data_IF_360408112760
#
_entry.id   IF_360408112760
#
_cell.length_a   1.000
_cell.length_b   1.000
_cell.length_c   1.000
_cell.angle_alpha   90.00
_cell.angle_beta   90.00
_cell.angle_gamma   90.00
#
_symmetry.space_group_name_H-M   'P 1'
#
loop_
_entity.id
_entity.type
_entity.pdbx_description
1 polymer ?
#
# COMPACT_ATOMS: atom_id res chain seq x y z
N UNK A 1 -28.92 -20.33 -10.20
CA UNK A 1 -27.36 -18.90 -9.81
C UNK A 1 -28.06 -17.34 -10.15
N UNK A 2 -28.41 -16.86 -9.10
CA UNK A 2 -28.95 -15.87 -8.65
C UNK A 2 -28.33 -14.26 -8.82
N UNK A 3 -28.94 -13.24 -9.22
CA UNK A 3 -28.48 -12.14 -9.79
C UNK A 3 -28.11 -11.13 -8.65
N UNK A 4 -28.18 -11.78 -7.43
CA UNK A 4 -27.74 -11.19 -6.02
C UNK A 4 -26.35 -11.19 -6.10
N UNK A 5 -25.72 -12.50 -6.57
CA UNK A 5 -24.45 -12.88 -5.90
C UNK A 5 -23.55 -11.88 -7.11
N UNK A 6 -23.60 -11.37 -8.02
CA UNK A 6 -22.78 -10.89 -9.11
C UNK A 6 -22.00 -9.68 -8.68
N UNK A 7 -22.07 -8.95 -7.38
CA UNK A 7 -21.25 -7.88 -6.92
C UNK A 7 -20.39 -8.30 -5.78
N UNK A 8 -20.67 -9.43 -5.38
CA UNK A 8 -19.58 -10.24 -4.25
C UNK A 8 -18.41 -11.03 -5.38
N UNK A 9 -18.34 -11.45 -6.17
CA UNK A 9 -18.02 -12.01 -7.30
C UNK A 9 -16.76 -11.16 -8.05
N UNK A 10 -17.58 -10.39 -8.37
CA UNK A 10 -16.43 -8.98 -9.03
C UNK A 10 -15.55 -8.31 -8.44
N UNK A 11 -15.88 -8.50 -6.79
CA UNK A 11 -14.88 -8.28 -5.71
C UNK A 11 -13.69 -8.81 -5.64
N UNK A 12 -13.87 -10.18 -5.28
CA UNK A 12 -13.35 -11.54 -5.41
C UNK A 12 -12.41 -11.19 -6.60
N UNK A 13 -12.79 -11.46 -7.21
CA UNK A 13 -11.98 -11.06 -8.66
C UNK A 13 -11.01 -10.51 -8.89
N UNK A 14 -11.03 -8.99 -8.46
CA UNK A 14 -10.66 -7.87 -8.09
C UNK A 14 -9.42 -8.09 -7.16
N UNK A 15 -10.04 -8.67 -6.16
CA UNK A 15 -8.92 -9.15 -5.08
C UNK A 15 -7.81 -9.84 -5.06
N UNK A 16 -8.15 -10.91 -6.40
CA UNK A 16 -7.35 -12.19 -6.65
C UNK A 16 -6.46 -11.40 -7.34
N UNK A 17 -6.77 -10.72 -8.94
CA UNK A 17 -6.21 -10.00 -9.91
C UNK A 17 -5.03 -8.68 -8.81
N UNK A 18 -5.71 -8.08 -7.64
CA UNK A 18 -4.48 -7.27 -7.41
C UNK A 18 -3.20 -8.15 -6.56
N UNK A 19 -3.44 -9.13 -6.28
CA UNK A 19 -3.36 -10.22 -5.35
C UNK A 19 -1.98 -11.26 -6.42
N UNK A 20 -2.09 -10.78 -7.42
CA UNK A 20 -1.28 -11.29 -8.60
C UNK A 20 -0.47 -10.64 -9.61
N UNK A 21 -0.94 -9.38 -9.53
CA UNK A 21 0.26 -8.32 -9.61
C UNK A 21 0.86 -8.05 -8.79
N UNK A 22 0.58 -8.20 -7.15
CA UNK A 22 1.62 -7.38 -6.48
C UNK A 22 2.97 -8.97 -6.19
N UNK A 23 2.22 -10.32 -6.35
CA UNK A 23 3.66 -11.23 -6.07
C UNK A 23 3.89 -11.73 -7.42
N UNK A 24 3.59 -11.29 -8.85
CA UNK A 24 4.26 -11.09 -10.14
C UNK A 24 5.29 -10.04 -10.09
N UNK A 25 5.12 -8.87 -9.03
CA UNK A 25 6.00 -7.82 -8.65
C UNK A 25 5.75 -6.72 -9.77
N UNK A 26 4.15 -6.53 -10.45
CA UNK A 26 3.40 -5.58 -11.10
C UNK A 26 3.39 -4.56 -10.41
N UNK A 27 3.40 -4.75 -9.03
CA UNK A 27 2.96 -3.40 -7.92
C UNK A 27 4.80 -3.01 -7.84
N UNK A 28 5.16 -1.79 -8.02
CA UNK A 28 6.40 -1.14 -7.68
C UNK A 28 6.07 -0.31 -6.63
N UNK A 29 4.88 0.47 -6.36
CA UNK A 29 4.55 2.29 -5.39
C UNK A 29 3.33 1.54 -4.52
N UNK A 30 2.97 1.57 -3.81
CA UNK A 30 1.98 1.77 -2.68
C UNK A 30 0.75 2.36 -3.69
N UNK A 31 0.79 3.37 -4.23
CA UNK A 31 -0.37 4.26 -5.15
C UNK A 31 -0.41 3.39 -6.28
N UNK A 32 -0.15 2.48 -6.72
CA UNK A 32 -0.10 1.61 -7.73
C UNK A 32 -1.88 0.77 -7.07
N UNK A 33 -1.94 0.86 -6.26
CA UNK A 33 -2.95 -0.19 -5.43
C UNK A 33 -4.47 1.04 -5.54
N UNK A 34 -4.37 1.78 -6.09
CA UNK A 34 -5.70 2.85 -5.83
C UNK A 34 -6.42 3.18 -6.71
N UNK A 35 -6.97 2.23 -7.48
CA UNK A 35 -8.00 1.46 -8.38
C UNK A 35 -8.99 1.22 -7.75
N UNK A 36 -10.15 0.81 -8.23
CA UNK A 36 -11.72 0.57 -8.20
C UNK A 36 -12.18 -0.32 -6.98
N UNK A 37 -10.64 -1.45 -6.66
CA UNK A 37 -10.64 -1.63 -5.56
C UNK A 37 -9.98 -1.27 -3.92
N UNK A 38 -9.58 0.29 -4.35
CA UNK A 38 -9.03 0.74 -2.87
C UNK A 38 -10.09 0.88 -1.86
N UNK A 39 -11.28 1.70 -2.35
CA UNK A 39 -12.51 1.52 -1.27
C UNK A 39 -12.66 0.41 -0.68
N UNK A 40 -12.86 -1.24 -1.44
CA UNK A 40 -13.28 -2.02 -0.50
C UNK A 40 -11.93 -2.89 0.46
N UNK A 41 -10.39 -2.49 0.16
CA UNK A 41 -9.76 -3.16 0.71
C UNK A 41 -9.32 -2.18 1.59
N UNK A 42 -9.57 -0.43 2.14
CA UNK A 42 -9.80 0.29 3.13
C UNK A 42 -10.92 -0.25 4.23
N UNK A 43 -11.92 -0.61 3.36
CA UNK A 43 -13.21 -0.58 4.31
C UNK A 43 -12.81 -1.91 4.80
N UNK A 44 -12.40 -2.76 4.00
CA UNK A 44 -12.06 -4.47 4.93
C UNK A 44 -11.06 -4.34 6.05
N UNK A 45 -10.10 -3.69 5.70
CA UNK A 45 -8.66 -3.03 6.75
C UNK A 45 -9.44 -2.41 7.73
N UNK A 46 -10.54 -1.67 8.07
CA UNK A 46 -10.58 -0.98 8.96
C UNK A 46 -9.50 0.79 8.92
N UNK A 47 -9.67 1.39 7.78
CA UNK A 47 -8.94 2.49 7.12
C UNK A 47 -9.67 3.38 6.99
N UNK A 48 -9.84 4.40 6.87
CA UNK A 48 -10.52 5.58 6.31
C UNK A 48 -10.29 5.68 5.29
N UNK A 49 -11.80 5.90 4.29
CA UNK A 49 -10.90 5.59 2.65
C UNK A 49 -9.99 7.18 2.05
N UNK A 50 -10.36 8.36 3.19
CA UNK A 50 -9.08 9.37 2.76
C UNK A 50 -8.16 9.35 3.27
N UNK A 51 -7.97 8.48 4.23
CA UNK A 51 -6.76 8.34 5.02
C UNK A 51 -5.69 7.27 3.96
N UNK A 52 -6.51 6.27 3.95
CA UNK A 52 -6.26 5.13 3.02
C UNK A 52 -5.16 5.83 1.59
N UNK A 53 -6.25 6.71 0.91
CA UNK A 53 -5.71 7.24 -0.27
C UNK A 53 -4.45 7.96 -0.42
N UNK A 54 -4.19 9.05 1.47
CA UNK A 54 -3.16 9.70 1.57
C UNK A 54 -1.69 8.24 1.75
N UNK A 55 -2.25 7.49 2.11
CA UNK A 55 -1.03 6.73 2.86
C UNK A 55 -0.39 5.83 1.76
N UNK A 56 -1.45 5.69 0.91
CA UNK A 56 -0.92 4.73 -0.90
C UNK A 56 0.05 6.12 -1.49
N UNK A 57 -0.52 7.69 -1.29
CA UNK A 57 0.84 8.30 -1.54
C UNK A 57 1.72 8.21 -0.54
N UNK A 58 1.65 8.02 0.74
CA UNK A 58 2.69 8.56 1.64
C UNK A 58 2.97 7.23 2.16
N UNK A 59 3.32 5.95 1.77
CA UNK A 59 3.50 4.87 2.58
C UNK A 59 4.07 4.21 3.92
N UNK A 60 4.88 5.20 4.47
CA UNK A 60 5.52 5.86 5.34
C UNK A 60 4.89 6.22 6.24
N UNK A 61 3.25 6.48 6.45
CA UNK A 61 2.67 6.84 7.45
C UNK A 61 1.33 5.60 7.74
N UNK A 62 1.77 3.94 7.04
CA UNK A 62 0.82 3.11 7.17
C UNK A 62 1.96 2.45 8.41
N UNK A 63 0.97 1.83 9.57
CA UNK A 63 1.33 1.53 10.55
C UNK A 63 1.64 0.09 10.31
N UNK A 64 2.24 -0.47 10.70
CA UNK A 64 2.41 -2.11 10.93
C UNK A 64 1.03 -2.58 10.81
N UNK A 65 0.55 -2.53 11.73
CA UNK A 65 -0.84 -3.29 11.97
C UNK A 65 -2.21 -3.12 10.81
N UNK A 66 -1.79 -1.96 9.80
CA UNK A 66 -2.74 -1.86 9.04
C UNK A 66 -2.18 -2.48 7.61
N UNK A 67 -0.93 -2.86 7.63
CA UNK A 67 -0.32 -3.24 6.86
C UNK A 67 -0.37 -5.00 6.90
N UNK A 68 -0.58 -5.68 8.16
CA UNK A 68 -0.99 -6.87 8.13
C UNK A 68 -2.62 -6.97 7.61
N UNK A 69 -3.29 -6.11 8.21
CA UNK A 69 -4.53 -5.99 7.76
C UNK A 69 -5.09 -6.20 6.38
N UNK A 70 -4.16 -4.82 5.46
CA UNK A 70 -4.43 -5.16 3.93
C UNK A 70 -3.94 -6.40 3.61
N UNK A 71 -2.91 -7.00 4.17
CA UNK A 71 -1.93 -8.02 3.49
C UNK A 71 -3.27 -9.24 3.91
N UNK A 72 -3.78 -9.38 4.56
CA UNK A 72 -5.08 -10.34 5.28
C UNK A 72 -6.47 -9.93 3.98
N UNK A 73 -6.23 -8.87 3.93
CA UNK A 73 -7.47 -8.50 2.77
C UNK A 73 -7.03 -8.86 1.47
N UNK A 74 -6.21 -8.98 0.88
CA UNK A 74 -5.84 -9.05 -0.12
C UNK A 74 -5.00 -10.57 -0.41
N UNK A 75 -4.97 -11.36 0.56
CA UNK A 75 -4.48 -12.84 0.60
C UNK A 75 -3.09 -12.97 0.19
N UNK A 76 -2.37 -11.89 0.61
CA UNK A 76 -0.69 -11.56 -0.12
C UNK A 76 0.28 -12.03 1.39
N UNK A 77 1.54 -12.19 0.98
CA UNK A 77 2.50 -11.87 2.51
C UNK A 77 2.53 -10.26 2.61
N UNK A 78 2.70 -10.28 4.11
CA UNK A 78 2.79 -8.75 4.84
C UNK A 78 4.01 -8.97 4.55
N UNK A 79 5.02 -9.35 3.80
CA UNK A 79 6.56 -8.90 4.06
C UNK A 79 6.55 -8.18 2.21
N UNK A 80 5.87 -8.85 1.23
CA UNK A 80 6.07 -8.58 -0.17
C UNK A 80 5.34 -6.45 -0.28
N UNK A 81 4.33 -6.33 1.01
CA UNK A 81 4.14 -5.15 1.16
C UNK A 81 4.71 -4.19 1.76
N UNK A 82 5.62 -4.66 3.03
CA UNK A 82 6.66 -3.97 3.36
C UNK A 82 7.71 -3.96 3.02
N UNK A 83 8.18 -4.14 2.00
CA UNK A 83 9.50 -4.23 1.21
C UNK A 83 8.86 -3.42 -0.32
N UNK A 84 8.06 -3.07 -0.87
CA UNK A 84 7.51 -1.92 -1.64
C UNK A 84 7.67 -0.45 -0.76
N UNK A 85 7.06 -0.62 0.32
CA UNK A 85 6.55 0.24 1.69
C UNK A 85 7.96 1.02 1.57
N UNK A 86 9.12 -0.31 1.96
CA UNK A 86 10.38 0.47 2.00
C UNK A 86 11.23 1.26 1.58
N UNK A 87 11.27 0.21 0.30
CA UNK A 87 11.70 0.51 -0.84
C UNK A 87 11.37 1.97 -1.24
N UNK A 88 9.84 2.36 -0.80
CA UNK A 88 9.91 4.03 -1.55
C UNK A 88 10.30 5.25 -0.82
N UNK A 89 10.54 4.68 0.85
CA UNK A 89 10.64 5.54 2.17
C UNK A 89 11.96 5.47 2.09
N UNK A 90 13.23 4.41 1.55
CA UNK A 90 14.43 4.78 1.52
C UNK A 90 15.36 5.77 0.49
N UNK A 91 14.70 6.05 -0.24
CA UNK A 91 14.52 7.41 -0.95
C UNK A 91 14.68 8.49 -0.51
N UNK A 92 13.45 8.59 -0.69
CA UNK A 92 13.11 9.82 0.46
C UNK A 92 13.90 9.98 1.44
N UNK A 93 14.27 9.38 2.25
CA UNK A 93 14.85 9.37 3.63
C UNK A 93 16.24 9.72 3.82
N UNK A 94 16.94 9.22 2.36
CA UNK A 94 18.42 9.37 2.31
C UNK A 94 18.85 10.61 1.61
N UNK A 95 17.94 10.96 0.62
CA UNK A 95 18.01 12.54 0.21
C UNK A 95 18.00 13.48 1.66
N UNK A 96 16.58 13.37 2.33
CA UNK A 96 16.87 14.36 3.42
C UNK A 96 18.00 13.93 4.78
N UNK A 97 18.37 12.93 4.63
CA UNK A 97 19.45 12.78 5.98
C UNK A 97 20.69 13.50 5.11
N UNK A 98 21.15 13.31 3.85
CA UNK A 98 22.32 14.31 3.04
C UNK A 98 22.08 15.65 3.03
N UNK A 99 20.85 15.79 3.39
CA UNK A 99 20.76 17.81 3.26
C UNK A 99 20.86 17.96 4.63
N UNK A 100 20.53 17.25 5.70
CA UNK A 100 20.88 17.51 6.90
C UNK A 100 22.40 17.61 7.36
N UNK A 101 22.96 16.71 6.82
CA UNK A 101 24.74 16.57 6.95
C UNK A 101 24.97 17.58 6.54
N UNK A 102 24.93 17.97 5.15
CA UNK A 102 25.44 19.19 4.69
C UNK A 102 24.75 20.63 5.54
N UNK A 103 23.92 20.82 5.98
CA UNK A 103 23.57 21.83 6.58
C UNK A 103 24.59 21.99 7.98
N UNK A 104 24.48 20.94 8.52
CA UNK A 104 25.55 20.84 9.88
C UNK A 104 26.83 21.07 9.53
N UNK A 105 27.78 20.85 8.10
CA UNK A 105 28.76 21.05 7.77
C UNK A 105 28.74 22.46 8.28
N UNK A 106 28.35 23.33 7.03
CA UNK A 106 28.17 24.51 7.40
C UNK A 106 27.98 25.59 8.36
N UNK A 107 27.75 24.76 9.49
CA UNK A 107 27.23 25.60 10.68
C UNK A 107 28.52 25.18 11.50
N UNK A 108 29.44 24.99 11.19
CA UNK A 108 31.20 25.05 11.59
C UNK A 108 32.30 25.63 11.35
#
# INVERSE_FOLDING_TARGET
MTMKDLPKREIELKLLQIKSLIESGGVKKMRDLKDSSSTKIASYAGINQGRYSSKLINPGEFTVSEIHRISYVLGVDPKILMEIITHEILHEEAVKVNANIEKEKLKK
#
